data_IF_905286807633
#
_entry.id   IF_905286807633
#
_cell.length_a   1.000
_cell.length_b   1.000
_cell.length_c   1.000
_cell.angle_alpha   90.00
_cell.angle_beta   90.00
_cell.angle_gamma   90.00
#
_symmetry.space_group_name_H-M   'P 1'
#
loop_
_entity.id
_entity.type
_entity.pdbx_description
1 polymer ?
#
# COMPACT_ATOMS: atom_id res chain seq x y z
N UNK A 1 -9.45 14.55 -20.44
CA UNK A 1 -8.28 14.01 -19.25
C UNK A 1 -9.30 13.03 -19.02
N UNK A 2 -8.46 12.21 -19.08
CA UNK A 2 -8.71 10.38 -18.81
C UNK A 2 -9.03 9.88 -17.67
N UNK A 3 -10.84 9.59 -17.60
CA UNK A 3 -11.03 8.86 -16.52
C UNK A 3 -10.23 8.26 -15.61
N UNK A 4 -9.41 6.79 -16.52
CA UNK A 4 -8.70 6.36 -16.12
C UNK A 4 -8.02 6.50 -15.25
N UNK A 5 -6.97 7.59 -15.58
CA UNK A 5 -5.74 8.03 -15.43
C UNK A 5 -5.91 8.65 -13.80
N UNK A 6 -6.95 9.48 -13.78
CA UNK A 6 -8.02 9.97 -12.38
C UNK A 6 -7.90 8.64 -11.46
N UNK A 7 -8.71 7.75 -11.74
CA UNK A 7 -8.74 6.42 -11.24
C UNK A 7 -8.06 5.90 -10.52
N UNK A 8 -6.72 5.83 -11.38
CA UNK A 8 -5.51 5.46 -10.77
C UNK A 8 -4.70 5.93 -9.86
N UNK A 9 -4.19 7.25 -10.26
CA UNK A 9 -4.03 8.31 -9.44
C UNK A 9 -4.45 8.34 -7.95
N UNK A 10 -5.89 8.35 -7.89
CA UNK A 10 -6.62 7.99 -6.30
C UNK A 10 -6.50 6.67 -5.60
N UNK A 11 -6.19 5.45 -6.44
CA UNK A 11 -6.17 4.39 -6.03
C UNK A 11 -4.29 4.44 -5.20
N UNK A 12 -3.45 4.81 -5.63
CA UNK A 12 -2.21 5.13 -5.54
C UNK A 12 -2.38 5.70 -4.17
N UNK A 13 -2.77 6.96 -3.91
CA UNK A 13 -3.11 7.91 -2.98
C UNK A 13 -3.62 6.98 -1.49
N UNK A 14 -4.91 6.58 -2.34
CA UNK A 14 -5.54 5.42 -1.18
C UNK A 14 -5.01 4.31 -0.47
N UNK A 15 -3.94 4.14 -1.37
CA UNK A 15 -2.80 2.79 -1.27
C UNK A 15 -2.08 3.11 -0.08
N UNK A 16 -1.37 4.50 -0.39
CA UNK A 16 -0.04 5.61 0.20
C UNK A 16 -0.90 5.64 1.72
N UNK A 17 -1.98 5.97 1.80
CA UNK A 17 -2.50 6.60 2.94
C UNK A 17 -2.57 5.25 3.92
N UNK A 18 -2.89 4.30 3.69
CA UNK A 18 -2.85 3.16 4.17
C UNK A 18 -1.08 2.71 4.34
N UNK A 19 -0.89 2.68 3.63
CA UNK A 19 0.43 2.10 4.09
C UNK A 19 1.63 2.68 5.38
N UNK A 20 1.52 4.41 5.00
CA UNK A 20 1.73 5.17 5.87
C UNK A 20 1.12 4.76 7.31
N UNK A 21 0.06 4.63 7.87
CA UNK A 21 -0.75 3.94 8.83
C UNK A 21 -0.21 2.95 9.20
N UNK A 22 0.10 1.79 8.17
CA UNK A 22 0.57 0.86 8.93
C UNK A 22 1.86 0.50 9.04
N UNK A 23 2.71 1.89 8.87
CA UNK A 23 4.04 2.26 9.01
C UNK A 23 4.91 1.00 9.10
N UNK A 24 5.31 0.08 8.26
CA UNK A 24 6.10 -0.77 8.48
C UNK A 24 7.50 -0.76 8.97
N UNK A 25 8.33 0.27 8.77
CA UNK A 25 9.48 0.46 9.06
C UNK A 25 9.57 1.79 9.69
N UNK A 26 8.77 2.13 10.68
CA UNK A 26 8.66 2.78 11.97
C UNK A 26 9.00 4.75 11.50
N UNK A 27 8.96 5.01 10.41
CA UNK A 27 9.32 6.34 10.16
C UNK A 27 8.67 7.61 9.78
N UNK A 28 7.22 7.27 10.74
CA UNK A 28 6.47 8.10 11.35
C UNK A 28 6.20 9.21 9.87
N UNK A 29 5.94 8.20 8.90
CA UNK A 29 5.49 9.35 7.48
C UNK A 29 4.45 10.71 7.72
N UNK A 30 5.06 11.80 7.32
CA UNK A 30 4.07 12.71 7.61
C UNK A 30 4.45 13.64 8.70
N UNK A 31 5.34 12.99 9.52
CA UNK A 31 5.38 13.83 10.91
C UNK A 31 6.58 15.04 11.02
N UNK A 32 6.96 16.11 11.84
CA UNK A 32 7.70 16.77 11.86
C UNK A 32 9.25 16.12 11.69
N UNK A 33 9.55 15.32 13.05
CA UNK A 33 10.89 14.62 12.60
C UNK A 33 11.04 13.59 11.91
N UNK A 34 9.55 12.76 10.96
CA UNK A 34 9.84 11.43 10.29
C UNK A 34 9.69 12.04 9.04
N UNK A 35 10.24 10.50 8.35
CA UNK A 35 9.95 10.63 6.52
C UNK A 35 8.98 11.18 6.11
N UNK A 36 9.42 11.99 4.71
CA UNK A 36 8.39 12.52 4.00
C UNK A 36 7.14 11.42 3.88
N UNK A 37 5.87 12.38 3.75
CA UNK A 37 4.64 11.59 3.58
C UNK A 37 4.43 10.59 2.49
N UNK A 38 5.31 10.38 1.71
CA UNK A 38 5.34 9.92 0.38
C UNK A 38 6.32 9.13 0.14
N UNK A 39 7.01 8.87 1.18
CA UNK A 39 8.35 7.58 1.29
C UNK A 39 7.86 6.64 0.89
N UNK A 40 6.80 5.87 1.09
CA UNK A 40 6.13 4.70 1.12
C UNK A 40 5.33 4.68 -0.89
N UNK A 41 5.60 6.10 -1.64
CA UNK A 41 5.10 5.41 -3.00
C UNK A 41 5.35 4.85 -4.32
N UNK A 42 6.65 4.24 -4.06
CA UNK A 42 7.31 3.26 -4.74
C UNK A 42 6.45 2.17 -4.70
N UNK A 43 6.21 1.50 -3.13
CA UNK A 43 5.22 0.43 -2.82
C UNK A 43 3.69 0.54 -2.86
N UNK A 44 3.44 1.56 -2.41
CA UNK A 44 1.90 2.17 -2.99
C UNK A 44 1.63 2.18 -4.58
N UNK A 45 2.66 2.66 -5.01
CA UNK A 45 2.25 2.04 -6.74
C UNK A 45 2.20 0.45 -7.14
N UNK A 46 3.08 -0.08 -6.86
CA UNK A 46 3.30 -1.84 -7.22
C UNK A 46 1.91 -2.29 -6.71
N UNK A 47 1.56 -1.82 -5.28
CA UNK A 47 0.15 -2.19 -4.25
C UNK A 47 -1.07 -2.29 -5.09
N UNK A 48 -1.05 -0.76 -5.74
CA UNK A 48 -2.52 -0.72 -6.87
C UNK A 48 -2.65 -0.90 -7.79
N UNK A 49 -1.37 -1.71 -8.02
CA UNK A 49 -1.05 -2.13 -10.20
C UNK A 49 -1.82 -3.74 -9.72
N UNK A 50 -1.04 -3.89 -8.52
CA UNK A 50 -1.26 -5.71 -8.15
C UNK A 50 -3.11 -5.49 -8.13
N UNK A 51 -3.55 -4.67 -7.01
CA UNK A 51 -5.16 -4.73 -6.57
C UNK A 51 -5.93 -4.45 -7.93
N UNK A 52 -5.40 -3.96 -9.21
CA UNK A 52 -6.01 -3.72 -10.10
C UNK A 52 -6.46 -4.65 -10.96
N UNK A 53 -5.25 -5.09 -11.33
CA UNK A 53 -5.34 -6.62 -12.19
C UNK A 53 -5.53 -7.31 -11.58
N UNK A 54 -5.72 -7.69 -10.56
CA UNK A 54 -6.20 -8.44 -9.53
C UNK A 54 -7.30 -8.76 -9.19
N UNK A 55 -8.16 -6.97 -8.77
CA UNK A 55 -9.12 -7.26 -7.89
C UNK A 55 -9.33 -7.25 -6.55
N UNK A 56 -8.05 -8.40 -6.52
CA UNK A 56 -7.62 -8.94 -4.73
C UNK A 56 -6.64 -8.44 -4.79
N UNK A 57 -6.25 -8.39 -3.62
CA UNK A 57 -4.79 -9.02 -3.01
C UNK A 57 -4.19 -9.33 -1.59
N UNK A 58 -3.59 -10.68 -1.87
CA UNK A 58 -3.42 -11.24 -0.38
C UNK A 58 -2.16 -10.69 0.79
N UNK A 59 -1.91 -11.55 1.85
CA UNK A 59 -0.57 -10.98 2.43
C UNK A 59 0.50 -11.39 1.92
N UNK A 60 0.86 -12.92 1.40
CA UNK A 60 1.36 -12.86 0.51
C UNK A 60 1.62 -12.11 -0.56
N UNK A 61 1.06 -11.43 -1.47
CA UNK A 61 1.28 -10.61 -2.53
C UNK A 61 2.41 -9.25 -2.13
N UNK A 62 1.62 -9.05 -0.47
CA UNK A 62 1.91 -7.69 0.35
C UNK A 62 3.72 -8.17 0.41
N UNK A 63 3.45 -9.26 1.16
CA UNK A 63 5.28 -9.70 1.63
C UNK A 63 5.96 -9.44 0.05
N UNK A 64 5.70 -10.33 -0.93
CA UNK A 64 6.46 -10.09 -2.14
C UNK A 64 6.85 -9.55 -2.94
N UNK A 65 5.46 -7.85 -3.02
CA UNK A 65 6.04 -6.64 -2.80
C UNK A 65 6.84 -6.13 -2.12
N UNK A 66 7.28 -6.08 -0.77
CA UNK A 66 7.69 -5.76 -0.22
C UNK A 66 9.17 -6.38 0.17
N UNK A 67 9.42 -7.61 -0.26
CA UNK A 67 10.94 -8.28 -0.63
C UNK A 67 11.32 -7.76 -1.91
N UNK A 68 10.75 -7.45 -2.92
CA UNK A 68 10.97 -6.95 -4.45
C UNK A 68 12.00 -5.69 -3.84
N UNK A 69 11.60 -4.83 -2.87
CA UNK A 69 12.47 -3.72 -2.35
C UNK A 69 13.37 -3.65 -1.53
N UNK A 70 13.32 -4.34 -0.45
CA UNK A 70 13.55 -4.22 0.90
C UNK A 70 14.74 -5.72 1.15
N UNK A 71 14.63 -6.59 -0.01
CA UNK A 71 15.18 -8.06 -0.06
C UNK A 71 14.47 -8.82 1.74
N UNK A 72 13.55 -8.75 2.15
CA UNK A 72 13.22 -9.40 2.89
C UNK A 72 11.14 -9.28 2.86
N UNK A 73 10.46 -10.65 3.44
CA UNK A 73 9.31 -10.30 3.61
C UNK A 73 9.26 -9.51 4.80
N UNK A 74 8.05 -8.49 4.70
CA UNK A 74 7.18 -8.08 5.45
C UNK A 74 7.14 -9.27 6.22
N UNK A 75 7.02 -9.38 7.92
CA UNK A 75 6.99 -10.00 8.61
C UNK A 75 5.52 -10.47 8.61
N UNK A 76 5.04 -11.99 8.83
CA UNK A 76 3.70 -12.24 9.04
C UNK A 76 3.20 -11.68 10.37
N UNK A 77 4.21 -11.19 10.80
CA UNK A 77 3.52 -11.15 12.42
C UNK A 77 3.66 -9.28 12.70
N UNK A 78 3.58 -8.82 11.44
CA UNK A 78 3.40 -7.18 11.68
C UNK A 78 2.40 -6.94 11.83
N UNK A 79 1.85 -6.33 13.22
CA UNK A 79 0.58 -5.74 13.81
C UNK A 79 -0.06 -5.06 12.90
N UNK A 80 -1.09 -5.65 12.21
CA UNK A 80 -1.80 -4.87 11.42
C UNK A 80 -2.00 -5.16 10.17
N UNK A 81 -1.33 -6.13 9.60
CA UNK A 81 -1.53 -6.88 8.38
C UNK A 81 -2.49 -7.10 7.73
N UNK A 82 -2.77 -7.43 8.41
CA UNK A 82 -4.44 -8.57 8.21
C UNK A 82 -5.18 -7.25 7.82
N UNK A 83 -5.67 -6.54 8.92
CA UNK A 83 -6.29 -5.46 8.54
C UNK A 83 -5.83 -4.56 7.73
N UNK A 84 -5.01 -4.32 7.35
CA UNK A 84 -3.89 -3.44 5.73
C UNK A 84 -4.66 -3.96 4.43
N UNK A 85 -4.14 -5.55 4.91
CA UNK A 85 -5.25 -6.37 3.12
C UNK A 85 -6.64 -6.54 3.01
N UNK A 86 -7.37 -6.31 4.67
CA UNK A 86 -8.89 -6.14 4.68
C UNK A 86 -8.89 -4.55 3.72
N UNK A 87 -8.42 -3.20 4.09
CA UNK A 87 -8.80 -2.39 3.69
C UNK A 87 -8.68 -2.28 2.47
N UNK A 88 -7.07 -2.59 2.01
CA UNK A 88 -6.80 -2.74 0.31
C UNK A 88 -7.86 -3.23 -0.84
N UNK A 89 -8.48 -4.27 -0.07
CA UNK A 89 -9.29 -4.99 -0.82
C UNK A 89 -10.89 -4.53 -0.43
N UNK A 90 -11.32 -3.39 0.18
CA UNK A 90 -12.42 -2.39 0.57
C UNK A 90 -12.47 -1.57 -0.81
N UNK A 91 -11.34 -1.33 -0.99
CA UNK A 91 -10.71 -0.02 -1.55
C UNK A 91 -11.61 -0.22 -3.28
N UNK A 92 -11.24 -1.70 -4.05
CA UNK A 92 -12.07 -2.39 -4.84
C UNK A 92 -13.49 -2.39 -4.98
N UNK A 93 -14.09 -2.38 -4.18
CA UNK A 93 -15.83 -2.51 -3.70
C UNK A 93 -16.75 -1.26 -3.30
N UNK A 94 -16.05 -0.08 -3.69
CA UNK A 94 -16.21 1.06 -3.57
C UNK A 94 -17.27 1.74 -4.86
N UNK A 95 -18.72 1.98 -4.48
CA UNK A 95 -19.36 2.33 -5.53
C UNK A 95 -18.96 3.03 -6.13
#
# INVERSE_FOLDING_TARGET
>A
MDKNRRASTQLITDVLHLLNALDPSGLDPGDEDGAPADEYSPEATAIASKLRASGLITTEDINMIWADWFGESLAADTDGLADFVRDLNALMKRP
#
